data_IF_059016983241
#
_entry.id   IF_059016983241
#
_cell.length_a   1.000
_cell.length_b   1.000
_cell.length_c   1.000
_cell.angle_alpha   90.00
_cell.angle_beta   90.00
_cell.angle_gamma   90.00
#
_symmetry.space_group_name_H-M   'P 1'
#
loop_
_entity.id
_entity.type
_entity.pdbx_description
1 polymer ?
#
# COMPACT_ATOMS: atom_id res chain seq x y z
N UNK A 1 3.28 -9.34 -3.69
CA UNK A 1 1.99 -11.02 -3.70
C UNK A 1 2.18 -11.50 -4.86
N UNK A 2 2.60 -11.11 -6.21
CA UNK A 2 2.46 -11.81 -7.50
C UNK A 2 3.89 -12.54 -7.38
N UNK A 3 4.91 -11.93 -6.82
CA UNK A 3 5.86 -12.82 -6.18
C UNK A 3 5.83 -14.33 -5.46
N UNK A 4 4.72 -14.20 -4.39
CA UNK A 4 4.18 -15.41 -3.11
C UNK A 4 3.28 -15.92 -4.48
N UNK A 5 2.29 -15.50 -5.37
CA UNK A 5 1.55 -16.19 -6.00
C UNK A 5 2.24 -16.99 -6.66
N UNK A 6 3.56 -16.76 -7.74
CA UNK A 6 4.02 -17.43 -8.83
C UNK A 6 5.54 -18.02 -8.31
N UNK A 7 5.47 -18.12 -7.38
CA UNK A 7 6.27 -18.63 -6.73
C UNK A 7 8.05 -17.92 -7.20
N UNK A 8 8.42 -16.90 -7.19
CA UNK A 8 9.11 -16.20 -7.27
C UNK A 8 10.01 -15.85 -6.18
N UNK A 9 11.54 -15.74 -6.36
CA UNK A 9 11.98 -15.02 -4.96
C UNK A 9 11.73 -13.46 -4.29
N UNK A 10 11.89 -13.67 -3.22
CA UNK A 10 11.56 -12.15 -3.26
C UNK A 10 12.82 -11.46 -2.19
N UNK A 11 13.65 -10.75 -2.54
CA UNK A 11 14.67 -9.97 -1.62
C UNK A 11 14.05 -8.85 -0.96
N UNK A 12 14.57 -9.05 0.76
CA UNK A 12 14.04 -7.73 1.56
C UNK A 12 15.55 -7.27 1.95
N UNK A 13 15.54 -5.59 1.63
CA UNK A 13 16.62 -5.64 2.17
C UNK A 13 16.50 -4.72 3.45
N UNK A 14 17.33 -5.10 4.64
CA UNK A 14 17.71 -4.66 6.07
C UNK A 14 16.52 -6.09 6.53
N UNK A 15 15.81 -5.51 7.63
CA UNK A 15 15.34 -6.25 8.85
C UNK A 15 13.81 -6.74 8.33
N UNK A 16 13.33 -6.29 7.10
CA UNK A 16 11.70 -6.24 6.90
C UNK A 16 11.02 -5.49 8.11
N UNK A 17 11.44 -4.87 9.09
CA UNK A 17 10.55 -4.62 9.61
C UNK A 17 10.38 -2.70 9.39
N UNK A 18 10.83 -2.58 8.43
CA UNK A 18 9.86 -1.12 7.82
C UNK A 18 9.33 -1.13 7.62
N UNK A 19 8.54 -0.17 8.35
CA UNK A 19 6.94 0.49 8.13
C UNK A 19 6.90 1.79 7.10
N UNK A 20 5.60 1.13 6.39
CA UNK A 20 4.98 2.03 5.42
C UNK A 20 3.47 2.09 6.02
N UNK A 21 2.49 3.73 5.88
CA UNK A 21 1.50 3.62 4.87
C UNK A 21 0.94 2.94 3.34
N UNK A 22 0.11 2.15 3.47
CA UNK A 22 -0.49 1.82 2.51
C UNK A 22 -1.92 2.33 2.49
N UNK A 23 -2.34 2.55 0.52
CA UNK A 23 -3.90 3.26 0.07
C UNK A 23 -3.46 2.45 -0.85
N UNK A 24 -5.02 1.58 -0.76
CA UNK A 24 -5.84 0.61 -1.95
C UNK A 24 -5.80 1.95 -2.86
N UNK A 25 -5.89 1.55 -4.14
CA UNK A 25 -5.95 2.27 -5.26
C UNK A 25 -7.48 2.98 -5.72
N UNK A 26 -8.11 2.54 -5.33
CA UNK A 26 -9.70 3.14 -5.62
C UNK A 26 -10.33 4.18 -4.40
N UNK A 27 -9.12 4.18 -3.13
CA UNK A 27 -9.17 5.48 -2.12
C UNK A 27 -8.46 6.64 -3.14
N UNK A 28 -7.15 6.58 -3.55
CA UNK A 28 -6.41 7.23 -4.13
C UNK A 28 -7.36 7.98 -4.83
N UNK A 29 -8.26 7.36 -6.04
CA UNK A 29 -9.06 7.75 -6.97
C UNK A 29 -10.04 8.83 -6.54
N UNK A 30 -10.25 8.46 -5.29
CA UNK A 30 -11.84 9.33 -4.62
C UNK A 30 -11.17 10.95 -4.41
N UNK A 31 -9.87 10.54 -3.80
CA UNK A 31 -9.16 11.47 -3.52
C UNK A 31 -8.98 12.92 -4.58
N UNK A 32 -8.96 11.99 -5.98
CA UNK A 32 -8.69 12.70 -7.14
C UNK A 32 -9.54 13.71 -7.10
N UNK A 33 -10.81 12.37 -7.21
CA UNK A 33 -12.55 12.92 -8.20
C UNK A 33 -12.84 14.07 -7.26
N UNK A 34 -12.58 14.09 -5.98
CA UNK A 34 -12.87 15.15 -4.69
C UNK A 34 -12.09 16.37 -4.90
N UNK A 35 -10.96 16.13 -5.21
CA UNK A 35 -9.94 17.47 -5.90
C UNK A 35 -10.47 18.24 -6.87
N UNK A 36 -11.03 17.27 -7.67
CA UNK A 36 -11.64 17.67 -8.75
C UNK A 36 -12.94 18.43 -8.87
N UNK A 37 -13.42 17.83 -8.17
CA UNK A 37 -14.98 18.66 -8.53
C UNK A 37 -15.01 19.58 -7.11
N UNK A 38 -14.05 20.36 -6.39
CA UNK A 38 -13.13 21.02 -5.50
C UNK A 38 -12.39 22.32 -5.85
N UNK A 39 -11.99 22.26 -7.34
CA UNK A 39 -10.76 22.51 -8.19
C UNK A 39 -11.02 23.89 -7.81
N UNK A 40 -11.79 24.60 -7.79
CA UNK A 40 -11.88 26.05 -7.49
C UNK A 40 -11.73 26.95 -6.40
N UNK A 41 -11.83 25.83 -5.22
CA UNK A 41 -11.63 26.50 -3.96
C UNK A 41 -10.28 25.48 -3.63
N UNK A 42 -9.84 24.89 -4.30
CA UNK A 42 -8.35 24.23 -3.71
C UNK A 42 -6.84 24.61 -4.46
N UNK A 43 -7.44 25.20 -5.54
CA UNK A 43 -6.46 25.89 -6.64
C UNK A 43 -4.97 26.39 -5.65
N UNK A 44 -4.28 25.83 -6.17
CA UNK A 44 -2.81 25.79 -5.68
C UNK A 44 -2.30 25.24 -4.19
N UNK A 45 -3.35 24.51 -4.22
CA UNK A 45 -3.41 23.57 -2.55
C UNK A 45 -2.67 22.43 -2.95
N UNK A 46 -1.40 21.95 -2.06
CA UNK A 46 -0.69 21.02 -2.37
C UNK A 46 -0.96 19.68 -0.76
N UNK A 47 -1.35 18.64 -1.33
CA UNK A 47 -1.75 17.28 -0.17
C UNK A 47 -0.61 16.31 -0.37
N UNK A 48 -0.71 15.35 1.00
CA UNK A 48 0.05 14.64 1.26
C UNK A 48 -1.53 13.51 1.25
N UNK A 49 -1.11 12.08 0.05
CA UNK A 49 -2.45 11.14 0.04
C UNK A 49 -1.98 10.04 0.19
N UNK A 50 -2.24 9.30 1.14
CA UNK A 50 -1.56 7.86 1.83
C UNK A 50 -2.54 7.17 2.95
N UNK A 51 -1.96 5.76 3.13
CA UNK A 51 -2.83 5.32 4.21
C UNK A 51 -2.68 5.86 5.34
N UNK A 52 -2.05 7.10 6.14
CA UNK A 52 -1.83 7.69 7.16
C UNK A 52 -1.82 6.33 8.20
N UNK A 53 -1.75 7.06 9.69
CA UNK A 53 -1.93 6.55 10.75
C UNK A 53 -2.28 4.24 10.82
N UNK A 54 -3.74 5.06 10.14
CA UNK A 54 -4.60 3.75 10.02
C UNK A 54 -4.17 2.06 9.40
N UNK A 55 -3.44 2.53 8.51
CA UNK A 55 -3.20 1.69 7.25
C UNK A 55 -2.25 1.76 7.33
N UNK A 56 -1.11 1.20 8.52
CA UNK A 56 0.31 0.88 8.49
C UNK A 56 1.04 -0.16 8.57
N UNK A 57 1.74 -1.21 7.81
CA UNK A 57 2.12 -2.30 8.29
C UNK A 57 3.99 -2.39 7.92
N UNK A 58 4.63 -3.05 8.27
CA UNK A 58 5.87 -3.39 7.85
C UNK A 58 5.65 -4.58 7.32
N UNK A 59 6.95 -5.22 6.43
CA UNK A 59 7.16 -6.38 5.04
C UNK A 59 7.01 -7.15 6.23
N UNK A 60 7.65 -7.49 7.55
CA UNK A 60 6.77 -8.60 7.59
C UNK A 60 5.47 -8.95 7.89
N UNK A 61 4.66 -8.06 8.83
CA UNK A 61 3.34 -7.95 8.89
C UNK A 61 2.78 -8.52 7.22
N UNK A 62 3.25 -7.40 6.18
CA UNK A 62 2.52 -7.80 4.51
C UNK A 62 2.70 -9.41 4.06
N UNK A 63 4.00 -9.46 4.62
CA UNK A 63 4.27 -11.67 3.99
C UNK A 63 3.22 -11.85 4.87
N UNK A 64 3.26 -12.07 6.10
CA UNK A 64 1.83 -13.09 6.74
C UNK A 64 0.57 -12.90 6.89
N UNK A 65 0.19 -11.90 6.14
CA UNK A 65 -0.93 -11.57 5.35
C UNK A 65 -1.29 -12.49 4.34
N UNK A 66 0.30 -12.08 3.51
CA UNK A 66 -0.34 -12.53 2.55
C UNK A 66 0.14 -14.70 2.34
N UNK A 67 0.76 -14.81 2.89
CA UNK A 67 0.46 -16.28 3.39
C UNK A 67 -0.79 -16.55 4.13
N UNK A 68 -1.38 -16.13 4.91
CA UNK A 68 -2.70 -16.30 5.66
C UNK A 68 -3.57 -16.43 4.19
N UNK A 69 -3.61 -15.23 3.37
CA UNK A 69 -4.67 -15.20 2.53
C UNK A 69 -4.59 -16.33 1.21
N UNK A 70 -3.01 -16.96 0.88
CA UNK A 70 -3.08 -17.66 -0.36
C UNK A 70 -2.44 -19.11 0.05
N UNK A 71 -2.33 -19.43 1.69
CA UNK A 71 -1.60 -20.69 1.66
C UNK A 71 -0.30 -20.90 1.21
N UNK A 72 0.53 -19.65 0.59
CA UNK A 72 1.92 -19.98 0.04
C UNK A 72 2.49 -19.20 1.20
N UNK A 73 3.73 -19.52 1.15
CA UNK A 73 4.66 -19.19 1.99
C UNK A 73 5.64 -18.08 0.89
N UNK A 74 6.21 -16.86 0.98
CA UNK A 74 7.08 -16.39 0.10
C UNK A 74 8.32 -16.45 0.31
N UNK A 75 9.00 -17.51 -0.76
CA UNK A 75 10.87 -17.32 -0.59
C UNK A 75 11.12 -16.10 -0.57
N UNK A 76 11.66 -16.47 0.46
CA UNK A 76 12.62 -15.32 1.27
C UNK A 76 14.38 -14.98 1.11
N UNK A 77 14.39 -13.88 0.43
CA UNK A 77 15.84 -13.64 0.55
C UNK A 77 16.21 -12.04 1.20
N UNK A 78 17.59 -12.48 2.68
CA UNK A 78 17.48 -11.08 2.99
C UNK A 78 19.06 -10.55 2.27
N UNK A 79 19.14 -9.00 2.10
CA UNK A 79 20.16 -8.17 1.89
C UNK A 79 20.53 -6.93 2.78
N UNK A 80 21.35 -6.03 2.44
CA UNK A 80 22.02 -5.30 3.06
C UNK A 80 21.18 -4.33 3.03
N UNK A 81 20.69 -3.54 4.20
CA UNK A 81 19.92 -2.30 3.88
C UNK A 81 20.38 -1.05 2.67
N UNK A 82 19.36 -0.91 1.82
CA UNK A 82 19.53 -0.22 1.11
C UNK A 82 19.98 1.81 1.50
N UNK A 83 21.01 2.67 0.72
CA UNK A 83 21.36 3.87 1.27
C UNK A 83 19.72 4.69 1.38
N UNK A 84 19.50 5.14 2.49
CA UNK A 84 18.72 6.02 2.63
C UNK A 84 17.26 5.52 2.90
N UNK A 85 16.65 4.46 2.61
CA UNK A 85 16.06 3.74 2.84
C UNK A 85 15.47 4.11 4.67
N UNK A 86 14.22 4.60 4.42
CA UNK A 86 13.70 5.29 5.88
C UNK A 86 12.83 3.76 6.65
N UNK A 87 13.39 3.83 7.57
CA UNK A 87 12.62 2.70 8.45
C UNK A 87 11.11 3.17 9.00
N UNK A 88 10.51 3.99 8.97
CA UNK A 88 9.34 4.43 9.08
C UNK A 88 8.84 5.56 7.95
N UNK A 89 8.12 5.62 7.99
CA UNK A 89 7.24 6.38 7.05
C UNK A 89 5.37 6.38 6.96
N UNK A 90 5.21 7.41 7.41
CA UNK A 90 3.50 7.21 7.68
C UNK A 90 3.45 8.88 6.60
N UNK A 91 2.61 9.19 5.93
CA UNK A 91 1.89 10.30 5.40
C UNK A 91 0.50 10.75 6.65
N UNK A 92 1.41 12.22 6.38
CA UNK A 92 0.05 13.57 7.67
C UNK A 92 -0.84 13.38 6.11
N UNK A 93 -2.13 12.53 6.48
CA UNK A 93 -3.42 13.42 5.95
C UNK A 93 -4.41 14.21 6.27
N UNK A 94 -3.63 14.87 7.62
CA UNK A 94 -4.63 15.99 8.24
C UNK A 94 -5.07 16.81 7.20
N UNK A 95 -4.54 17.23 6.40
CA UNK A 95 -5.04 18.30 5.46
C UNK A 95 -5.81 17.85 4.32
N UNK A 96 -5.89 16.49 3.92
CA UNK A 96 -7.08 16.30 3.25
C UNK A 96 -8.30 15.61 3.67
N UNK A 97 -7.78 15.40 5.12
CA UNK A 97 -9.56 14.91 5.52
C UNK A 97 -9.79 16.75 6.08
N UNK A 98 -9.31 17.32 6.19
CA UNK A 98 -9.82 18.86 6.46
C UNK A 98 -10.35 19.74 5.43
N UNK A 99 -9.51 19.51 4.36
CA UNK A 99 -10.05 20.26 3.16
C UNK A 99 -11.49 19.56 2.49
N UNK A 100 -10.24 18.17 1.78
CA UNK A 100 -11.36 17.32 0.93
C UNK A 100 -12.37 16.61 1.84
N UNK A 101 -12.70 16.70 2.69
CA UNK A 101 -13.44 15.51 3.50
C UNK A 101 -13.19 13.52 3.12
N UNK A 102 -12.00 14.16 3.05
CA UNK A 102 -11.38 12.41 2.84
C UNK A 102 -10.44 11.73 3.57
N UNK A 103 -10.53 10.37 4.07
CA UNK A 103 -9.92 9.46 4.52
C UNK A 103 -10.05 8.18 3.88
N UNK A 104 -8.91 7.67 4.04
CA UNK A 104 -9.08 5.88 3.33
C UNK A 104 -10.39 5.12 3.71
N UNK A 105 -10.41 4.37 2.84
CA UNK A 105 -11.98 3.90 3.52
C UNK A 105 -11.76 1.91 3.17
N UNK A 106 -10.67 1.70 2.36
CA UNK A 106 -10.18 0.32 2.47
C UNK A 106 -9.16 0.15 3.29
N UNK A 107 -9.29 -1.06 4.13
CA UNK A 107 -8.20 -1.32 5.26
C UNK A 107 -6.86 -2.33 4.45
N UNK A 108 -6.20 -1.90 5.08
CA UNK A 108 -4.98 -3.24 4.58
C UNK A 108 -5.01 -4.17 4.38
N UNK A 109 -5.96 -5.00 5.24
CA UNK A 109 -6.47 -6.57 5.15
C UNK A 109 -7.01 -6.75 3.85
N UNK A 110 -8.29 -5.74 3.79
CA UNK A 110 -8.81 -5.97 2.84
C UNK A 110 -8.24 -5.23 1.03
N UNK A 111 -7.65 -4.47 1.34
CA UNK A 111 -7.14 -4.14 -0.17
C UNK A 111 -6.03 -5.14 -0.65
N UNK A 112 -5.48 -5.87 0.65
CA UNK A 112 -4.46 -6.77 0.13
C UNK A 112 -5.27 -8.41 -0.22
N UNK A 113 -6.43 -8.41 0.17
CA UNK A 113 -7.48 -9.53 -0.53
C UNK A 113 -7.52 -8.90 -2.09
N UNK A 114 -8.30 -7.92 -2.21
CA UNK A 114 -8.71 -7.41 -3.08
C UNK A 114 -7.51 -7.71 -4.66
N UNK A 115 -6.63 -6.98 -4.34
CA UNK A 115 -4.94 -7.20 -4.91
C UNK A 115 -4.67 -8.40 -5.41
N UNK A 116 -4.99 -9.62 -4.42
CA UNK A 116 -4.53 -10.44 -4.35
C UNK A 116 -5.84 -11.37 -5.28
N UNK A 117 -6.98 -11.08 -5.16
CA UNK A 117 -7.95 -11.60 -5.96
C UNK A 117 -7.76 -11.37 -7.15
N UNK A 118 -7.66 -10.21 -7.69
CA UNK A 118 -7.57 -9.58 -8.90
C UNK A 118 -6.17 -9.73 -9.77
N UNK A 119 -4.88 -10.25 -8.97
CA UNK A 119 -4.04 -10.92 -9.74
C UNK A 119 -4.60 -12.33 -10.22
N UNK A 120 -5.13 -12.94 -9.62
CA UNK A 120 -5.88 -14.83 -9.85
C UNK A 120 -6.89 -14.35 -10.89
N UNK A 121 -7.35 -13.62 -10.92
CA UNK A 121 -8.48 -13.19 -11.95
C UNK A 121 -8.04 -13.03 -13.74
N UNK A 122 -6.78 -12.38 -13.10
CA UNK A 122 -5.51 -11.58 -14.44
C UNK A 122 -4.31 -12.53 -14.36
N UNK A 123 -4.23 -13.74 -14.07
CA UNK A 123 -3.28 -14.45 -14.32
C UNK A 123 -2.39 -14.45 -16.10
N UNK A 124 -3.06 -13.83 -16.61
CA UNK A 124 -2.71 -14.25 -17.84
C UNK A 124 -1.64 -12.92 -18.27
N UNK A 125 -1.60 -11.70 -17.52
CA UNK A 125 -1.08 -10.41 -17.72
C UNK A 125 0.73 -10.78 -17.12
N UNK A 126 0.58 -12.10 -15.94
CA UNK A 126 1.92 -12.29 -15.65
C UNK A 126 2.47 -13.36 -15.43
N UNK A 127 2.03 -14.21 -16.58
CA UNK A 127 2.57 -15.29 -17.42
C UNK A 127 3.51 -15.22 -18.28
#
# INVERSE_FOLDING_TARGET
IISTLFDIGVTIYGDGKQVRDVLFVSDLIVAFDLFIKNRDKLSGQVFNIGGGSENTLSLLELLNIIEKETGKRSNIHYDDWRPSDQKVYISDISKAKDLLSWSPRISVNEGIKKSIQWIKDNEAYFK
#
